data_IF_609093279442
#
_entry.id   IF_609093279442
#
_cell.length_a   1.000
_cell.length_b   1.000
_cell.length_c   1.000
_cell.angle_alpha   90.00
_cell.angle_beta   90.00
_cell.angle_gamma   90.00
#
_symmetry.space_group_name_H-M   'P 1'
#
loop_
_entity.id
_entity.type
_entity.pdbx_description
1 polymer ?
#
# COMPACT_ATOMS: atom_id res chain seq x y z
N UNK A 1 11.68 -11.30 -9.78
CA UNK A 1 10.99 -11.18 -10.67
C UNK A 1 10.05 -9.95 -11.01
N UNK A 2 10.36 -9.91 -11.91
CA UNK A 2 10.11 -7.67 -12.48
C UNK A 2 8.30 -7.59 -12.75
N UNK A 3 7.77 -7.07 -11.75
CA UNK A 3 6.32 -6.89 -11.97
C UNK A 3 5.70 -5.61 -13.05
N UNK A 4 5.12 -5.69 -14.14
CA UNK A 4 4.59 -4.18 -14.75
C UNK A 4 3.62 -3.36 -14.00
N UNK A 5 3.64 -2.29 -12.86
CA UNK A 5 2.47 -1.70 -12.81
C UNK A 5 1.74 -0.91 -13.90
N UNK A 6 0.52 -1.05 -14.13
CA UNK A 6 -0.65 -1.63 -13.00
C UNK A 6 -1.07 -3.34 -13.68
N UNK A 7 -0.58 -3.13 -14.41
CA UNK A 7 -0.77 -4.67 -15.89
C UNK A 7 -0.88 -5.84 -14.75
N UNK A 8 0.39 -6.01 -14.21
CA UNK A 8 0.50 -7.07 -13.21
C UNK A 8 0.02 -7.22 -11.65
N UNK A 9 -1.00 -5.83 -11.33
CA UNK A 9 -1.31 -5.96 -9.82
C UNK A 9 -1.98 -6.95 -9.33
N UNK A 10 -2.61 -8.03 -9.88
CA UNK A 10 -2.97 -9.37 -8.88
C UNK A 10 -1.47 -10.00 -8.36
N UNK A 11 -0.65 -10.08 -8.89
CA UNK A 11 0.38 -10.76 -8.95
C UNK A 11 1.56 -9.80 -8.18
N UNK A 12 1.58 -8.57 -8.49
CA UNK A 12 2.53 -7.96 -7.29
C UNK A 12 1.82 -7.86 -5.98
N UNK A 13 0.41 -8.00 -6.00
CA UNK A 13 -0.11 -7.66 -4.43
C UNK A 13 0.08 -9.09 -4.14
N UNK A 14 0.06 -10.18 -4.47
CA UNK A 14 0.76 -11.27 -3.64
C UNK A 14 1.85 -11.18 -3.23
N UNK A 15 3.14 -10.77 -4.48
CA UNK A 15 4.46 -10.80 -4.08
C UNK A 15 4.49 -9.83 -2.63
N UNK A 16 4.14 -8.56 -3.05
CA UNK A 16 3.87 -7.62 -1.93
C UNK A 16 3.80 -8.28 -0.49
N UNK A 17 2.41 -8.95 -0.30
CA UNK A 17 1.99 -9.68 0.55
C UNK A 17 3.12 -10.24 1.25
N UNK A 18 3.60 -11.12 0.74
CA UNK A 18 5.14 -11.96 0.83
C UNK A 18 6.08 -11.42 1.69
N UNK A 19 6.68 -10.32 1.34
CA UNK A 19 7.38 -9.24 0.89
C UNK A 19 7.02 -8.77 2.44
N UNK A 20 5.83 -8.01 3.06
CA UNK A 20 5.76 -8.02 4.43
C UNK A 20 5.67 -9.12 5.39
N UNK A 21 5.25 -10.35 5.20
CA UNK A 21 5.41 -11.70 6.03
C UNK A 21 7.28 -11.69 6.18
N UNK A 22 7.83 -11.37 5.74
CA UNK A 22 9.27 -11.82 5.50
C UNK A 22 9.49 -10.78 6.61
N UNK A 23 9.03 -9.78 7.19
CA UNK A 23 9.83 -8.22 8.34
C UNK A 23 9.51 -8.87 9.38
N UNK A 24 10.29 -8.95 10.31
CA UNK A 24 10.04 -9.23 11.75
C UNK A 24 9.59 -8.01 12.22
N UNK A 25 9.78 -6.56 12.06
CA UNK A 25 9.55 -5.63 12.27
C UNK A 25 7.70 -5.14 12.10
N UNK A 26 7.18 -6.04 10.81
CA UNK A 26 5.97 -5.93 10.70
C UNK A 26 5.32 -6.73 11.27
N UNK A 27 5.42 -7.94 11.78
CA UNK A 27 5.01 -8.98 13.08
C UNK A 27 4.81 -7.87 14.24
N UNK A 28 6.13 -7.72 14.81
CA UNK A 28 6.30 -6.76 16.22
C UNK A 28 5.07 -5.65 16.15
N UNK A 29 4.78 -4.57 15.35
CA UNK A 29 4.07 -3.58 15.03
C UNK A 29 2.82 -3.89 14.39
N UNK A 30 2.71 -5.21 14.34
CA UNK A 30 0.97 -5.98 14.03
C UNK A 30 0.40 -6.68 15.11
N UNK A 31 1.05 -7.27 15.99
CA UNK A 31 0.67 -8.33 17.18
C UNK A 31 -0.63 -7.90 17.34
N UNK A 32 -0.78 -6.91 18.15
CA UNK A 32 -1.82 -6.57 18.56
C UNK A 32 -3.10 -5.42 17.68
N UNK A 33 -2.98 -6.01 16.52
CA UNK A 33 -3.65 -5.07 15.42
C UNK A 33 -4.08 -5.64 14.49
N UNK A 34 -5.72 -5.77 13.83
CA UNK A 34 -6.46 -6.25 12.82
C UNK A 34 -6.57 -5.32 12.37
N UNK A 35 -6.95 -4.73 10.83
CA UNK A 35 -7.09 -4.23 10.05
C UNK A 35 -7.63 -4.40 8.74
N UNK A 36 -8.22 -3.57 7.88
CA UNK A 36 -7.86 -4.00 6.55
C UNK A 36 -7.74 -2.51 5.97
N UNK A 37 -6.67 -2.65 5.29
CA UNK A 37 -6.19 -1.90 4.37
C UNK A 37 -6.26 -1.70 2.35
N UNK A 38 -6.82 -0.39 2.14
CA UNK A 38 -6.95 -0.11 0.93
C UNK A 38 -5.98 1.02 0.82
N UNK A 39 -5.51 0.57 -0.63
CA UNK A 39 -3.89 1.19 -0.95
C UNK A 39 -4.64 1.46 -2.83
N UNK A 40 -5.22 2.86 -2.91
CA UNK A 40 -5.56 3.03 -3.93
C UNK A 40 -4.54 3.84 -5.09
N UNK A 41 -4.46 2.93 -6.04
CA UNK A 41 -3.64 4.15 -7.13
C UNK A 41 -4.48 4.71 -7.73
N UNK A 42 -5.02 6.13 -8.27
CA UNK A 42 -5.49 6.99 -8.84
C UNK A 42 -4.92 7.53 -10.29
N UNK A 43 -5.84 7.66 -11.43
CA UNK A 43 -5.50 7.96 -12.58
C UNK A 43 -4.71 9.42 -12.36
N UNK A 44 -4.20 9.96 -13.08
CA UNK A 44 -3.16 11.17 -13.46
C UNK A 44 -3.30 11.52 -14.72
N UNK A 45 -2.18 12.85 -15.25
CA UNK A 45 -1.64 13.14 -16.31
C UNK A 45 -0.91 12.21 -17.05
N UNK A 46 -0.38 11.14 -16.16
CA UNK A 46 0.71 9.82 -16.40
C UNK A 46 -0.37 8.84 -17.47
N UNK A 47 -1.38 8.18 -15.96
CA UNK A 47 -1.88 7.24 -16.17
C UNK A 47 -3.02 7.33 -16.45
N UNK A 48 -4.11 7.78 -17.67
CA UNK A 48 -5.54 7.55 -17.50
C UNK A 48 -6.77 5.99 -17.40
N UNK A 49 -6.01 5.24 -17.06
CA UNK A 49 -6.19 4.08 -17.01
C UNK A 49 -7.60 3.94 -15.69
N UNK A 50 -8.35 2.58 -15.26
CA UNK A 50 -8.79 2.89 -14.23
C UNK A 50 -8.44 2.46 -12.78
N UNK A 51 -8.61 3.12 -11.43
CA UNK A 51 -8.05 3.33 -10.07
C UNK A 51 -8.01 2.18 -10.00
N UNK A 52 -6.31 1.35 -9.16
CA UNK A 52 -6.39 0.04 -8.89
C UNK A 52 -6.32 0.10 -7.43
N UNK A 53 -7.31 -0.95 -6.88
CA UNK A 53 -7.46 -1.19 -5.66
C UNK A 53 -6.30 -2.06 -4.88
N UNK A 54 -5.85 -1.88 -4.22
CA UNK A 54 -5.07 -3.43 -3.08
C UNK A 54 -6.16 -3.23 -1.87
N UNK A 55 -6.19 -3.98 -1.72
CA UNK A 55 -7.08 -4.89 -0.73
C UNK A 55 -5.93 -5.32 0.12
N UNK A 56 -5.30 -5.21 1.82
CA UNK A 56 -4.37 -5.76 2.72
C UNK A 56 -4.74 -6.11 3.66
N UNK A 57 -5.26 -7.20 4.87
CA UNK A 57 -5.71 -8.04 5.31
C UNK A 57 -4.48 -8.52 6.76
N UNK A 58 -4.74 -7.40 7.70
CA UNK A 58 -3.60 -7.56 8.55
C UNK A 58 -4.34 -8.71 9.89
N UNK A 59 -3.97 -9.49 10.33
CA UNK A 59 -4.27 -10.45 11.11
C UNK A 59 -3.47 -10.75 12.48
N UNK A 60 -3.37 -11.13 13.66
CA UNK A 60 -2.57 -11.53 15.10
C UNK A 60 -0.88 -11.38 14.01
N UNK A 61 -0.44 -10.34 13.65
CA UNK A 61 0.67 -9.94 13.05
C UNK A 61 0.78 -10.12 11.69
N UNK A 62 0.04 -11.24 10.87
CA UNK A 62 0.81 -11.55 10.12
C UNK A 62 -0.30 -10.73 8.80
N UNK A 63 0.07 -10.15 7.48
CA UNK A 63 -0.28 -9.97 6.24
C UNK A 63 -1.03 -11.11 5.86
N UNK A 64 -2.64 -11.16 5.86
CA UNK A 64 -3.03 -12.86 5.61
C UNK A 64 -3.77 -12.60 4.04
N UNK A 65 -3.84 -11.78 3.52
CA UNK A 65 -4.06 -11.65 2.11
C UNK A 65 -3.74 -10.04 1.61
N UNK A 66 -2.74 -10.03 0.47
CA UNK A 66 -3.02 -8.99 -0.23
C UNK A 66 -3.56 -9.01 -2.09
N UNK A 67 -4.73 -8.41 -2.45
CA UNK A 67 -4.79 -8.43 -3.47
C UNK A 67 -5.69 -7.74 -4.19
N UNK A 68 -5.80 -7.29 -5.68
CA UNK A 68 -6.96 -6.59 -6.00
C UNK A 68 -8.19 -6.60 -5.44
N UNK A 69 -8.79 -5.45 -5.88
CA UNK A 69 -10.25 -5.70 -4.91
C UNK A 69 -11.07 -4.35 -5.92
N UNK A 70 -12.38 -4.42 -5.36
CA UNK A 70 -13.18 -3.91 -6.55
C UNK A 70 -13.61 -2.28 -5.65
N UNK A 71 -14.02 -1.47 -6.31
CA UNK A 71 -13.88 -0.22 -5.75
C UNK A 71 -14.79 0.47 -4.34
N UNK A 72 -15.55 -0.91 -4.95
CA UNK A 72 -16.94 -0.85 -2.97
C UNK A 72 -16.57 -1.75 -2.23
N UNK A 73 -15.12 -2.33 -2.15
CA UNK A 73 -14.53 -3.48 -1.06
C UNK A 73 -14.49 -2.50 0.21
N UNK A 74 -14.88 -3.22 1.72
CA UNK A 74 -15.19 -2.50 2.62
C UNK A 74 -13.66 -2.45 3.03
N UNK A 75 -13.53 -1.47 4.04
CA UNK A 75 -12.08 -1.17 4.59
C UNK A 75 -11.64 -0.63 5.78
N UNK A 76 -10.85 -0.27 6.65
CA UNK A 76 -11.03 0.49 8.09
C UNK A 76 -9.97 1.46 7.62
N UNK A 77 -9.31 1.17 6.74
CA UNK A 77 -7.61 2.50 6.44
C UNK A 77 -8.05 2.39 5.49
N UNK A 78 -8.14 4.00 4.52
CA UNK A 78 -7.57 3.78 3.25
C UNK A 78 -6.31 4.88 2.79
N UNK A 79 -5.26 4.74 1.64
CA UNK A 79 -4.19 6.01 1.63
C UNK A 79 -4.50 5.72 -0.19
N UNK A 80 -4.79 6.56 -0.82
CA UNK A 80 -5.27 7.08 -2.16
C UNK A 80 -4.25 8.08 -2.62
N UNK A 81 -3.89 7.74 -3.93
CA UNK A 81 -3.01 8.92 -4.41
C UNK A 81 -2.64 8.76 -6.33
N UNK A 82 -2.22 9.86 -6.73
CA UNK A 82 -2.67 9.52 -8.26
C UNK A 82 -1.01 8.80 -8.34
N UNK A 83 -0.80 7.92 -9.84
CA UNK A 83 0.07 7.35 -10.18
C UNK A 83 1.54 7.69 -9.70
N UNK A 84 1.86 8.98 -10.42
CA UNK A 84 3.15 9.42 -10.25
C UNK A 84 3.63 9.44 -8.52
N UNK A 85 2.80 10.08 -7.76
CA UNK A 85 2.67 9.73 -6.34
C UNK A 85 3.77 8.45 -5.99
N UNK A 86 2.38 7.36 -6.61
CA UNK A 86 2.82 6.08 -6.09
C UNK A 86 3.87 5.26 -6.73
N UNK A 87 4.75 5.90 -7.99
CA UNK A 87 5.73 5.66 -8.73
C UNK A 87 6.90 5.86 -7.52
N UNK A 88 6.65 7.26 -7.68
CA UNK A 88 7.77 8.36 -6.40
C UNK A 88 8.08 7.62 -5.34
N UNK A 89 7.07 6.92 -4.55
CA UNK A 89 6.96 6.06 -2.96
C UNK A 89 7.50 4.81 -3.66
N UNK A 90 7.26 3.71 -4.51
CA UNK A 90 7.92 2.74 -4.79
C UNK A 90 9.32 2.73 -5.49
N UNK A 91 10.13 4.03 -5.77
CA UNK A 91 11.15 4.01 -5.71
C UNK A 91 11.71 4.95 -4.86
N UNK A 92 10.88 5.19 -3.66
CA UNK A 92 11.55 5.89 -2.76
C UNK A 92 12.31 6.92 -2.53
N UNK A 93 11.38 8.04 -3.58
CA UNK A 93 12.00 9.25 -3.87
C UNK A 93 10.91 10.08 -3.13
N UNK A 94 9.75 9.29 -2.61
CA UNK A 94 8.83 10.25 -2.02
C UNK A 94 8.68 9.38 -0.17
N UNK A 95 8.48 10.45 0.24
CA UNK A 95 8.22 10.08 1.63
C UNK A 95 6.37 9.85 2.29
N UNK A 96 5.91 8.66 2.53
CA UNK A 96 4.61 8.56 2.65
C UNK A 96 4.45 9.38 3.90
N UNK A 97 5.12 10.00 4.94
CA UNK A 97 4.59 10.53 6.02
C UNK A 97 4.23 12.34 5.65
N UNK A 98 5.36 12.41 5.02
CA UNK A 98 5.46 13.82 4.67
C UNK A 98 4.11 14.32 3.12
N UNK A 99 3.72 13.24 2.70
CA UNK A 99 3.44 13.51 1.37
C UNK A 99 1.66 13.07 1.79
N UNK A 100 1.08 12.06 2.69
CA UNK A 100 -0.23 12.79 4.23
C UNK A 100 -0.36 13.89 4.02
N UNK A 101 0.96 14.30 4.48
CA UNK A 101 0.90 16.01 5.63
C UNK A 101 0.41 17.28 4.37
N UNK A 102 0.94 16.74 3.46
CA UNK A 102 0.74 18.09 2.20
C UNK A 102 -0.03 17.62 1.19
N UNK A 103 -0.86 16.17 2.02
CA UNK A 103 -2.08 16.30 0.99
C UNK A 103 -1.71 15.34 -0.77
N UNK A 104 -0.58 14.87 -0.49
CA UNK A 104 -0.61 13.90 -2.00
C UNK A 104 -1.23 12.81 -2.43
N UNK A 105 -1.18 12.08 -0.94
CA UNK A 105 -1.49 10.95 -0.39
C UNK A 105 -2.58 11.19 0.49
N UNK A 106 -3.92 10.97 0.26
CA UNK A 106 -5.41 11.17 0.99
C UNK A 106 -5.37 9.81 1.73
N UNK A 107 -6.01 10.39 3.33
CA UNK A 107 -5.99 9.12 4.20
C UNK A 107 -7.38 9.30 4.51
N UNK A 108 -8.13 7.75 4.93
CA UNK A 108 -9.22 7.84 5.31
C UNK A 108 -9.27 6.68 6.54
N UNK A 109 -10.22 6.72 7.27
CA UNK A 109 -9.89 6.15 8.61
C UNK A 109 -9.39 6.82 9.75
N UNK A 110 -9.18 5.92 11.42
CA UNK A 110 -9.10 6.89 12.38
C UNK A 110 -7.94 7.35 12.23
N UNK A 111 -7.73 8.34 12.28
CA UNK A 111 -6.20 9.12 12.22
C UNK A 111 -5.29 8.69 13.72
N UNK A 112 -5.78 8.95 14.64
CA UNK A 112 -5.13 8.28 15.90
C UNK A 112 -4.55 7.10 15.92
N UNK A 113 -5.73 6.21 15.21
CA UNK A 113 -5.04 4.90 15.45
C UNK A 113 -3.69 4.30 14.11
N UNK A 114 -4.20 4.88 13.14
CA UNK A 114 -2.75 5.40 11.92
C UNK A 114 -1.34 5.96 12.78
N UNK A 115 -1.51 7.36 13.05
CA UNK A 115 -0.24 7.32 14.05
C UNK A 115 0.03 6.54 15.05
N UNK A 116 -0.68 6.09 15.34
CA UNK A 116 -0.40 4.68 16.45
C UNK A 116 0.31 3.53 15.53
N UNK A 117 -0.22 3.61 14.59
CA UNK A 117 0.59 2.33 13.96
C UNK A 117 1.56 2.74 12.72
N UNK A 118 2.50 3.95 13.13
CA UNK A 118 3.07 4.53 11.81
C UNK A 118 4.39 3.29 11.34
N UNK A 119 4.73 2.22 12.56
CA UNK A 119 6.13 1.55 12.17
C UNK A 119 5.38 0.42 11.37
N UNK A 120 3.91 0.06 11.59
CA UNK A 120 3.45 -1.01 11.04
C UNK A 120 3.24 -0.47 9.39
N UNK A 121 2.73 0.95 8.75
CA UNK A 121 2.71 1.32 7.69
C UNK A 121 3.84 1.04 7.25
N UNK A 122 5.09 1.88 8.03
CA UNK A 122 6.33 2.25 7.26
C UNK A 122 6.76 0.81 6.81
N UNK A 123 6.89 -0.37 7.55
CA UNK A 123 6.76 -2.03 6.74
C UNK A 123 6.40 -2.23 5.96
N UNK A 124 5.13 -1.68 5.61
CA UNK A 124 4.21 -2.27 4.07
C UNK A 124 4.85 -1.54 3.17
N UNK A 125 5.15 0.02 3.44
CA UNK A 125 6.00 0.50 2.56
C UNK A 125 7.41 0.09 1.76
N UNK A 126 7.48 -0.34 2.90
CA UNK A 126 9.31 -0.76 2.77
C UNK A 126 9.31 -2.15 2.17
N UNK A 127 8.20 -3.28 2.29
CA UNK A 127 7.87 -4.38 1.49
C UNK A 127 7.77 -4.13 0.70
N UNK A 128 6.91 -2.95 -0.07
CA UNK A 128 6.35 -2.93 -1.84
C UNK A 128 7.69 -2.02 -2.30
N UNK A 129 8.17 -1.11 -2.02
CA UNK A 129 9.57 -0.49 -2.20
C UNK A 129 10.88 -1.94 -2.64
N UNK A 130 10.71 -2.78 -2.03
CA UNK A 130 11.82 -4.23 -2.56
C UNK A 130 11.11 -5.37 -3.27
N UNK A 131 9.47 -4.97 -3.46
CA UNK A 131 8.97 -5.63 -5.07
C UNK A 131 9.81 -4.97 -6.35
N UNK A 132 10.31 -5.61 -7.07
CA UNK A 132 11.35 -5.36 -8.50
C UNK A 132 9.81 -5.31 -9.32
N UNK A 133 9.17 -3.90 -9.72
CA UNK A 133 8.65 -3.12 -9.96
C UNK A 133 9.06 -2.14 -11.43
N UNK A 134 7.93 -2.67 -12.92
CA UNK A 134 8.68 -1.39 -13.88
C UNK A 134 6.93 -0.89 -13.52
N UNK A 135 7.21 0.54 -14.08
CA UNK A 135 6.21 1.51 -14.35
C UNK A 135 5.86 1.43 -16.16
N UNK A 136 4.54 1.24 -16.26
CA UNK A 136 4.46 1.28 -17.59
C UNK A 136 3.41 2.12 -18.43
N UNK A 137 3.91 3.47 -17.43
CA UNK A 137 3.31 5.00 -17.74
C UNK A 137 4.62 6.10 -17.46
#
# INVERSE_FOLDING_TARGET
MTYTLPADAADWATAWRDRINDREGFETATADFDATFRFEMRADDTYDGDPVNFRVNVADGVCTEATVADADADYDFALRGPYEAWVAMLEGELDVSESVMNGTFDVEGNTMTLLRRQDAITEMVAAAQNVETEFAY
#
